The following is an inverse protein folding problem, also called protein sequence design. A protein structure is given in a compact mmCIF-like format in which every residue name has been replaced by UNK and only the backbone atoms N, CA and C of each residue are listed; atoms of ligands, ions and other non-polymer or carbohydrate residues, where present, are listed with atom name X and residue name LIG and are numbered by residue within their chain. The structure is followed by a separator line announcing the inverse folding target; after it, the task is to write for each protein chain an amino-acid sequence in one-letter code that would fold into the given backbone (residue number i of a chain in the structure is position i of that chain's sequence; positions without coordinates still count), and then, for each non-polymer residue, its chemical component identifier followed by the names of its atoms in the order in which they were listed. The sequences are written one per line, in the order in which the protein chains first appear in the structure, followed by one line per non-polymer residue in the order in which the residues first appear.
data_IF_308295040261
#
_entry.id   IF_308295040261
#
_cell.length_a   1.000
_cell.length_b   1.000
_cell.length_c   1.000
_cell.angle_alpha   90.00
_cell.angle_beta   90.00
_cell.angle_gamma   90.00
#
_symmetry.space_group_name_H-M   'P 1'
#
loop_
_entity.id
_entity.type
_entity.pdbx_description
1 polymer ?
#
# COMPACT_ATOMS: atom_id res chain seq x y z
N UNK A 1 3.61 -3.30 1.07
CA UNK A 1 2.21 -3.34 1.49
C UNK A 1 1.30 -2.15 1.33
N UNK A 2 2.04 -0.58 0.91
CA UNK A 2 2.06 0.79 0.17
C UNK A 2 1.27 0.79 -1.00
N UNK A 3 1.59 -0.57 -1.90
CA UNK A 3 1.87 -0.28 -3.26
C UNK A 3 0.12 -0.64 -3.83
N UNK A 4 -0.69 -0.19 -4.61
CA UNK A 4 -1.53 0.28 -5.45
C UNK A 4 -2.57 -1.16 -5.34
N UNK A 5 -3.70 -1.76 -4.88
CA UNK A 5 -4.08 -2.94 -4.95
C UNK A 5 -4.21 -3.73 -6.73
N UNK A 6 -4.82 -2.39 -7.34
CA UNK A 6 -4.71 -3.31 -8.78
C UNK A 6 -2.91 -3.14 -9.42
N UNK A 7 -2.26 -2.78 -8.89
CA UNK A 7 -0.95 -3.34 -9.53
C UNK A 7 -0.73 -4.71 -8.94
N UNK A 8 -0.98 -5.22 -8.26
CA UNK A 8 -0.80 -6.52 -7.18
C UNK A 8 -1.97 -7.65 -8.74
N UNK A 9 -3.15 -6.53 -9.30
CA UNK A 9 -4.21 -7.91 -9.99
C UNK A 9 -3.55 -7.86 -11.44
N UNK A 10 -3.04 -6.44 -11.71
CA UNK A 10 -2.47 -6.67 -13.28
C UNK A 10 -1.40 -7.76 -13.02
N UNK A 11 -0.14 -7.46 -11.91
CA UNK A 11 1.06 -8.27 -12.48
C UNK A 11 0.14 -9.64 -12.38
N UNK A 12 -1.08 -10.04 -11.37
CA UNK A 12 -1.35 -11.35 -11.70
C UNK A 12 -1.96 -11.84 -12.67
N UNK A 13 -2.74 -10.83 -13.25
CA UNK A 13 -3.05 -11.24 -14.84
C UNK A 13 -1.98 -11.44 -15.98
N UNK A 14 -0.66 -10.74 -15.64
CA UNK A 14 0.61 -10.76 -16.89
C UNK A 14 0.79 -11.89 -15.99
N UNK A 15 0.85 -13.16 -15.43
CA UNK A 15 1.33 -14.26 -14.35
C UNK A 15 2.50 -13.95 -13.88
N UNK A 16 2.49 -12.56 -13.51
CA UNK A 16 3.91 -12.40 -12.56
C UNK A 16 3.63 -12.89 -10.76
N UNK A 17 4.42 -13.07 -10.14
CA UNK A 17 4.08 -13.37 -8.84
C UNK A 17 4.52 -12.25 -7.89
N UNK A 18 3.80 -11.94 -6.91
CA UNK A 18 4.18 -10.30 -6.18
C UNK A 18 4.37 -10.97 -4.45
N UNK A 19 5.06 -10.40 -4.06
CA UNK A 19 5.22 -10.43 -2.57
C UNK A 19 5.39 -9.17 -1.76
N UNK A 20 4.48 -9.16 -1.08
CA UNK A 20 4.41 -7.34 -0.30
C UNK A 20 5.10 -8.02 1.14
N UNK A 21 5.91 -6.60 1.17
CA UNK A 21 6.88 -6.40 2.47
C UNK A 21 6.79 -5.31 3.33
N UNK A 22 6.93 -5.08 4.61
CA UNK A 22 6.86 -4.49 5.48
C UNK A 22 7.33 -2.93 4.45
N UNK A 23 6.68 -1.70 5.29
CA UNK A 23 7.25 -0.42 4.43
C UNK A 23 8.59 -0.06 4.84
N UNK A 24 9.76 0.09 3.60
CA UNK A 24 10.86 0.69 3.68
C UNK A 24 11.83 -0.42 2.63
N UNK A 25 12.42 0.55 1.99
CA UNK A 25 13.43 -0.09 0.41
C UNK A 25 13.93 -0.99 1.37
N UNK A 26 14.75 -1.06 2.76
CA UNK A 26 15.70 -2.22 3.43
C UNK A 26 15.04 -3.61 3.07
N UNK A 27 13.43 -3.49 3.92
CA UNK A 27 13.05 -4.75 3.88
C UNK A 27 12.21 -5.39 2.62
N UNK A 28 12.52 -4.53 1.28
CA UNK A 28 12.12 -4.87 -0.24
C UNK A 28 13.55 -5.58 -0.36
N UNK A 29 14.44 -4.78 -0.44
CA UNK A 29 15.81 -5.43 -0.35
C UNK A 29 16.11 -7.17 0.09
N UNK A 30 15.89 -6.96 1.30
CA UNK A 30 16.43 -7.93 2.26
C UNK A 30 15.31 -9.46 1.64
N UNK A 31 14.32 -9.64 1.31
CA UNK A 31 13.23 -10.10 0.69
C UNK A 31 13.42 -11.09 -0.57
N UNK A 32 14.15 -9.47 -1.96
CA UNK A 32 14.61 -9.54 -2.95
C UNK A 32 15.66 -10.86 -3.42
N UNK A 33 17.11 -10.50 -1.92
CA UNK A 33 18.70 -11.25 -1.99
C UNK A 33 17.95 -12.51 -1.55
N UNK A 34 16.76 -12.67 -0.51
CA UNK A 34 16.49 -14.28 0.22
C UNK A 34 16.25 -15.16 -0.76
N UNK A 35 15.01 -14.47 -2.20
CA UNK A 35 14.21 -15.36 -2.25
C UNK A 35 14.75 -15.17 -4.34
N UNK A 36 16.01 -14.28 -4.37
CA UNK A 36 16.53 -13.89 -5.51
C UNK A 36 15.58 -13.85 -6.49
N UNK A 37 14.36 -12.19 -6.13
CA UNK A 37 13.51 -11.81 -6.91
C UNK A 37 14.56 -10.94 -7.69
N UNK A 38 14.19 -10.61 -9.18
CA UNK A 38 14.15 -9.76 -10.27
C UNK A 38 14.35 -8.49 -10.33
N UNK A 39 13.05 -7.88 -9.66
CA UNK A 39 12.61 -6.46 -9.17
C UNK A 39 11.63 -6.37 -8.20
N UNK A 40 12.21 -5.24 -7.26
CA UNK A 40 11.51 -4.89 -5.98
C UNK A 40 11.07 -3.15 -6.39
N UNK A 41 10.44 -2.85 -5.56
CA UNK A 41 9.71 -1.41 -5.40
C UNK A 41 8.64 -0.91 -4.39
N UNK A 42 8.79 0.51 -4.50
CA UNK A 42 7.24 1.04 -3.18
C UNK A 42 7.10 1.81 -4.15
N UNK A 43 5.98 2.75 -4.18
CA UNK A 43 4.90 3.45 -4.32
C UNK A 43 5.28 5.09 -3.88
N UNK A 44 6.85 4.77 -2.99
CA UNK A 44 7.35 6.34 -2.73
C UNK A 44 8.31 6.56 -4.07
N UNK A 45 8.58 5.57 -5.25
CA UNK A 45 9.28 5.61 -6.67
C UNK A 45 11.09 4.92 -5.88
N UNK A 46 10.92 3.97 -5.37
CA UNK A 46 12.21 3.73 -5.21
C UNK A 46 12.02 2.23 -6.05
N UNK A 47 13.01 2.26 -7.13
CA UNK A 47 13.10 0.66 -7.88
C UNK A 47 14.32 0.02 -7.83
N UNK A 48 14.42 -1.46 -7.64
CA UNK A 48 15.29 -1.74 -7.14
C UNK A 48 15.69 -2.89 -8.44
N UNK A 49 16.92 -3.14 -9.31
CA UNK A 49 17.00 -3.99 -9.63
C UNK A 49 18.46 -4.42 -9.36
N UNK A 50 18.39 -5.70 -9.13
CA UNK A 50 19.96 -6.52 -8.22
C UNK A 50 20.75 -6.50 -9.08
N UNK A 51 20.67 -7.15 -9.79
CA UNK A 51 21.23 -7.31 -11.42
C UNK A 51 22.37 -5.90 -11.56
N UNK A 52 21.65 -5.17 -11.36
CA UNK A 52 22.73 -3.50 -11.78
C UNK A 52 23.26 -3.30 -9.89
N UNK A 53 22.31 -2.73 -9.59
CA UNK A 53 22.76 -2.16 -8.01
C UNK A 53 21.74 -2.62 -7.29
N UNK A 54 22.14 -2.59 -5.80
CA UNK A 54 21.58 -2.99 -4.52
C UNK A 54 20.82 -2.18 -3.51
N UNK A 55 20.38 -1.37 -4.33
CA UNK A 55 19.54 0.23 -3.54
C UNK A 55 18.67 0.79 -5.01
N UNK A 56 17.96 1.45 -4.66
CA UNK A 56 17.23 2.28 -5.45
C UNK A 56 18.08 3.01 -6.50
N UNK A 57 17.71 3.40 -7.82
CA UNK A 57 18.61 4.05 -8.74
C UNK A 57 17.61 4.52 -9.47
N UNK A 58 17.55 5.85 -9.58
CA UNK A 58 16.52 6.79 -10.62
C UNK A 58 16.97 6.65 -11.97
N UNK A 59 18.54 6.20 -12.43
CA UNK A 59 18.83 6.49 -13.43
C UNK A 59 19.18 5.12 -13.93
N UNK A 60 19.26 3.98 -13.16
CA UNK A 60 19.24 2.90 -13.64
C UNK A 60 17.57 2.67 -13.96
N UNK A 61 16.59 2.80 -12.97
CA UNK A 61 15.14 3.04 -13.77
C UNK A 61 15.16 3.60 -14.72
N UNK A 62 15.36 4.96 -14.89
CA UNK A 62 15.04 5.62 -15.96
C UNK A 62 15.69 4.28 -17.77
N UNK A 63 16.94 4.13 -17.81
CA UNK A 63 17.53 3.23 -18.60
C UNK A 63 16.68 2.05 -18.79
N UNK A 64 16.23 1.78 -17.62
CA UNK A 64 15.37 0.39 -18.14
C UNK A 64 14.04 0.63 -18.28
N UNK A 65 13.38 1.76 -17.95
CA UNK A 65 12.16 2.18 -18.53
C UNK A 65 12.49 2.57 -20.22
N UNK A 66 13.32 3.01 -20.58
CA UNK A 66 13.50 3.59 -22.13
C UNK A 66 13.58 2.44 -22.52
N UNK A 67 14.42 0.98 -22.17
CA UNK A 67 14.21 -0.13 -22.42
C UNK A 67 13.11 -0.99 -23.00
N UNK A 68 12.43 -0.88 -21.79
CA UNK A 68 11.07 -1.19 -22.25
C UNK A 68 10.31 -0.27 -23.54
N UNK A 69 10.68 0.87 -23.48
CA UNK A 69 9.61 1.83 -24.60
C UNK A 69 10.48 0.96 -25.51
N UNK A 70 11.91 1.05 -26.02
CA UNK A 70 11.98 0.94 -26.91
C UNK A 70 11.88 -0.87 -27.69
N UNK A 71 11.72 -1.56 -27.04
CA UNK A 71 11.44 -3.28 -26.94
C UNK A 71 9.58 -3.57 -27.50
N UNK A 72 9.19 -2.80 -26.62
CA UNK A 72 7.82 -2.61 -26.69
C UNK A 72 6.83 -2.32 -28.07
N UNK A 73 8.06 -0.73 -28.42
CA UNK A 73 7.19 -0.01 -29.58
C UNK A 73 6.36 0.62 -29.18
N UNK A 74 5.80 0.99 -27.72
CA UNK A 74 4.63 1.40 -27.58
C UNK A 74 5.34 2.74 -26.92
N UNK A 75 4.15 3.75 -26.64
CA UNK A 75 4.68 4.91 -25.84
C UNK A 75 4.40 5.12 -24.70
N UNK A 76 4.96 5.66 -23.70
CA UNK A 76 4.59 5.89 -22.57
C UNK A 76 3.19 6.10 -21.98
N UNK A 77 2.33 7.18 -22.86
CA UNK A 77 0.86 6.82 -22.51
C UNK A 77 0.21 5.63 -22.47
N UNK A 78 0.20 4.92 -23.71
CA UNK A 78 0.29 3.38 -23.75
C UNK A 78 0.67 2.37 -22.50
N UNK A 79 1.56 2.52 -22.18
CA UNK A 79 1.93 2.01 -20.86
C UNK A 79 1.51 1.77 -19.69
N UNK A 80 1.42 3.53 -19.34
CA UNK A 80 0.73 3.89 -18.29
C UNK A 80 -0.87 3.30 -18.26
N UNK A 81 -1.66 2.58 -18.96
CA UNK A 81 -2.53 2.14 -18.75
C UNK A 81 -2.92 0.13 -18.49
N UNK A 82 -1.36 -0.21 -18.06
CA UNK A 82 -1.57 -1.36 -17.85
C UNK A 82 -1.87 -2.16 -16.38
N UNK A 83 -2.62 -1.05 -15.77
CA UNK A 83 -3.57 -1.45 -14.37
C UNK A 83 -4.30 -0.36 -14.39
N UNK A 84 -5.51 -0.88 -13.34
CA UNK A 84 -7.01 -0.08 -12.85
C UNK A 84 -5.68 0.30 -11.70
N UNK A 85 -6.18 1.99 -11.21
CA UNK A 85 -5.43 2.28 -10.39
C UNK A 85 -6.94 2.37 -9.07
N UNK A 86 -7.00 1.75 -8.23
CA UNK A 86 -8.03 1.64 -7.19
C UNK A 86 -7.92 2.93 -6.39
N UNK A 87 -9.20 4.08 -6.10
CA UNK A 87 -9.51 4.74 -5.18
C UNK A 87 -8.44 4.40 -4.21
N UNK A 88 -7.93 5.25 -3.25
CA UNK A 88 -7.02 5.70 -1.82
C UNK A 88 -8.16 6.51 -0.97
N UNK A 89 -8.13 6.13 -0.64
CA UNK A 89 -8.30 7.33 1.23
C UNK A 89 -7.28 7.04 2.50
N UNK A 90 -7.01 7.72 2.99
CA UNK A 90 -6.49 7.75 4.31
C UNK A 90 -7.02 8.55 5.07
N UNK A 91 -6.70 8.11 6.46
CA UNK A 91 -7.62 9.20 7.60
C UNK A 91 -6.36 9.05 8.44
N UNK A 92 -5.94 9.98 8.89
CA UNK A 92 -4.98 9.80 10.36
C UNK A 92 -6.00 10.70 11.37
N UNK A 93 -6.15 9.38 12.28
CA UNK A 93 -6.65 9.81 13.87
C UNK A 93 -5.67 10.05 14.72
N UNK A 94 -5.40 11.41 15.50
CA UNK A 94 -4.81 11.47 16.70
C UNK A 94 -5.33 10.67 17.85
N UNK A 95 -4.12 10.28 18.44
CA UNK A 95 -4.72 9.10 19.57
C UNK A 95 -3.84 9.48 20.95
N UNK A 96 -4.08 9.48 22.15
CA UNK A 96 -3.87 9.47 23.31
C UNK A 96 -2.36 8.65 23.42
N UNK A 97 -2.60 7.60 23.00
CA UNK A 97 -1.43 6.10 23.29
C UNK A 97 -1.56 5.51 21.59
N UNK A 98 -0.52 5.16 21.10
CA UNK A 98 -0.43 4.15 20.06
C UNK A 98 -0.33 2.77 20.52
N UNK A 99 -0.33 2.69 21.38
CA UNK A 99 -0.29 0.85 22.49
C UNK A 99 -1.33 0.65 22.59
N UNK A 100 -1.39 -0.61 22.15
CA UNK A 100 -2.80 -1.62 22.41
C UNK A 100 -3.95 -1.41 21.48
N UNK A 101 -3.88 -0.67 20.20
CA UNK A 101 -4.67 -0.77 19.33
C UNK A 101 -4.58 -2.06 18.51
N UNK A 102 -3.92 -2.73 18.67
CA UNK A 102 -4.10 -3.87 18.08
C UNK A 102 -4.90 -5.19 18.56
N UNK A 103 -4.66 -4.87 19.84
CA UNK A 103 -5.54 -6.11 20.75
C UNK A 103 -6.80 -5.59 21.37
N UNK A 104 -7.38 -3.92 20.56
CA UNK A 104 -8.89 -3.27 20.87
C UNK A 104 -9.79 -4.65 20.62
N UNK A 105 -10.50 -5.06 21.14
CA UNK A 105 -11.78 -5.65 20.07
C UNK A 105 -13.00 -5.09 19.34
N UNK A 106 -13.30 -3.27 19.90
CA UNK A 106 -13.81 -3.21 18.58
C UNK A 106 -13.19 -2.51 17.39
N UNK A 107 -11.88 -2.36 17.65
CA UNK A 107 -11.09 -1.91 16.59
C UNK A 107 -11.36 -3.13 15.61
N UNK A 108 -10.65 -4.18 16.03
CA UNK A 108 -10.26 -5.11 15.49
C UNK A 108 -11.68 -5.69 14.49
N UNK A 109 -13.03 -5.62 15.38
CA UNK A 109 -14.37 -5.80 14.77
C UNK A 109 -14.48 -5.07 13.79
N UNK A 110 -14.45 -3.95 13.75
CA UNK A 110 -14.25 -2.97 12.68
C UNK A 110 -13.82 -3.29 11.78
N UNK A 111 -12.21 -3.49 11.91
CA UNK A 111 -11.50 -3.55 10.33
C UNK A 111 -11.95 -4.80 9.68
N UNK A 112 -12.21 -6.11 10.52
CA UNK A 112 -12.85 -7.01 9.97
C UNK A 112 -14.16 -6.87 9.31
N UNK A 113 -15.05 -6.61 9.56
CA UNK A 113 -16.62 -6.00 8.89
C UNK A 113 -16.27 -5.05 7.85
N UNK A 114 -15.44 -4.60 7.76
CA UNK A 114 -15.02 -3.32 6.59
C UNK A 114 -14.40 -4.52 5.67
N UNK A 115 -13.27 -5.61 5.56
CA UNK A 115 -12.73 -6.44 5.13
C UNK A 115 -13.60 -7.36 4.26
N UNK A 116 -14.80 -8.10 5.00
CA UNK A 116 -15.83 -8.66 4.66
C UNK A 116 -16.72 -7.69 3.88
N UNK A 117 -17.04 -6.74 4.07
CA UNK A 117 -17.82 -5.64 3.10
C UNK A 117 -17.02 -5.50 1.72
N UNK A 118 -15.66 -4.96 1.72
CA UNK A 118 -14.87 -5.08 0.67
C UNK A 118 -14.69 -5.97 -0.13
N UNK A 119 -14.71 -7.16 0.67
CA UNK A 119 -14.38 -8.21 -0.22
C UNK A 119 -13.13 -8.74 -0.93
N UNK A 120 -13.32 -8.87 -2.08
CA UNK A 120 -11.55 -9.26 -2.98
C UNK A 120 -11.91 -7.78 -3.80
N UNK A 121 -12.41 -6.74 -3.97
CA UNK A 121 -12.37 -5.36 -4.35
C UNK A 121 -12.10 -4.26 -3.99
N UNK A 122 -11.43 -5.12 -2.10
CA UNK A 122 -11.26 -3.58 -1.56
C UNK A 122 -9.90 -4.47 -0.65
N UNK A 123 -9.34 -3.57 0.23
CA UNK A 123 -8.40 -3.79 1.68
C UNK A 123 -8.29 -2.83 2.47
N UNK A 124 -8.62 -3.04 3.39
CA UNK A 124 -8.07 -2.05 4.83
C UNK A 124 -6.59 -2.16 5.19
N UNK A 125 -6.09 -1.23 5.90
CA UNK A 125 -4.71 -0.98 6.37
C UNK A 125 -4.83 0.08 7.58
N UNK A 126 -4.49 -0.64 8.86
CA UNK A 126 -4.34 0.17 9.97
C UNK A 126 -3.46 0.02 10.20
N UNK A 127 -2.50 1.68 10.52
CA UNK A 127 -1.12 1.03 11.43
C UNK A 127 -1.20 2.27 11.97
N UNK A 128 -0.02 1.81 13.15
CA UNK A 128 0.65 3.29 14.12
C UNK A 128 1.63 4.02 13.62
N UNK A 129 1.62 5.52 13.18
CA UNK A 129 2.42 6.08 12.78
C UNK A 129 3.74 5.90 13.32
N UNK A 130 4.82 5.99 12.86
CA UNK A 130 6.21 6.18 13.25
C UNK A 130 6.57 6.97 14.46
N UNK A 131 6.60 8.14 14.07
CA UNK A 131 7.01 9.77 14.58
C UNK A 131 6.14 9.98 14.99
N UNK A 132 4.93 10.18 14.88
CA UNK A 132 3.48 10.87 15.24
C UNK A 132 2.44 10.26 16.21
N UNK A 133 1.95 10.70 17.01
CA UNK A 133 0.87 9.79 17.84
C UNK A 133 -0.53 9.67 17.13
N UNK A 134 -0.61 9.21 16.37
CA UNK A 134 -1.64 8.68 15.77
C UNK A 134 -1.90 7.28 14.93
N UNK A 135 -3.02 7.20 14.56
CA UNK A 135 -3.54 5.87 13.86
C UNK A 135 -4.11 5.95 12.95
N UNK A 136 -3.16 5.75 11.55
CA UNK A 136 -3.17 5.71 10.33
C UNK A 136 -4.56 4.74 9.30
N UNK A 137 -5.61 5.32 9.39
CA UNK A 137 -6.53 4.10 8.41
C UNK A 137 -6.79 4.20 7.39
N UNK A 138 -6.05 3.41 6.64
CA UNK A 138 -6.27 3.68 4.96
C UNK A 138 -6.75 2.37 4.21
N UNK A 139 -8.06 2.57 3.61
CA UNK A 139 -8.31 1.72 2.62
C UNK A 139 -7.94 1.67 1.18
N UNK A 140 -8.06 1.28 0.38
CA UNK A 140 -8.69 0.79 -1.06
C UNK A 140 -10.03 -0.13 -1.54
N UNK A 141 -10.44 0.25 -2.60
CA UNK A 141 -11.51 0.03 -2.87
C UNK A 141 -12.44 0.51 -4.23
N UNK A 142 -13.31 -0.24 -4.90
CA UNK A 142 -13.68 0.24 -6.26
C UNK A 142 -14.66 1.57 -6.28
N UNK A 143 -15.56 1.53 -5.17
CA UNK A 143 -16.35 2.70 -4.81
C UNK A 143 -16.12 3.42 -4.08
N UNK A 144 -15.38 4.97 -3.96
CA UNK A 144 -15.14 5.80 -3.22
C UNK A 144 -16.25 6.07 -2.64
N UNK A 145 -17.59 6.28 -2.73
CA UNK A 145 -18.40 6.32 -1.39
C UNK A 145 -18.56 5.28 -0.97
N UNK A 146 -18.12 4.17 -1.15
CA UNK A 146 -18.76 3.14 -0.19
C UNK A 146 -17.17 3.00 1.03
N UNK A 147 -16.14 3.69 0.00
CA UNK A 147 -14.91 3.13 0.83
C UNK A 147 -14.78 4.66 1.78
N UNK A 148 -15.09 5.47 1.30
CA UNK A 148 -15.07 6.88 2.22
C UNK A 148 -16.01 7.01 3.65
N UNK A 149 -17.01 5.89 3.06
CA UNK A 149 -17.99 5.80 4.52
C UNK A 149 -16.98 4.38 5.32
N UNK A 150 -16.78 3.50 5.00
CA UNK A 150 -15.90 2.34 5.86
C UNK A 150 -14.47 3.26 6.61
N UNK A 151 -14.10 3.77 5.76
CA UNK A 151 -13.17 4.75 6.69
C UNK A 151 -13.57 5.59 7.47
N UNK A 152 -14.46 6.18 7.46
CA UNK A 152 -15.05 7.03 7.94
C UNK A 152 -15.45 6.24 9.45
N UNK A 153 -16.39 4.85 9.43
CA UNK A 153 -16.58 4.40 10.64
C UNK A 153 -15.79 3.89 11.17
N UNK A 154 -14.54 3.05 10.74
CA UNK A 154 -13.20 2.91 11.68
C UNK A 154 -12.07 4.14 12.27
N UNK A 155 -12.44 5.08 11.58
CA UNK A 155 -11.94 6.22 12.27
C UNK A 155 -12.51 6.68 13.68
N UNK A 156 -13.67 6.89 13.46
CA UNK A 156 -14.81 6.71 13.93
C UNK A 156 -14.63 5.93 15.49
N UNK A 157 -14.47 4.98 15.34
CA UNK A 157 -13.81 4.14 16.63
C UNK A 157 -13.22 4.05 16.96
N UNK A 158 -11.84 4.23 16.17
CA UNK A 158 -10.72 4.46 16.68
C UNK A 158 -10.49 5.80 17.76
N UNK A 159 -10.76 7.05 17.15
CA UNK A 159 -11.10 8.03 18.11
C UNK A 159 -12.26 7.94 18.93
N UNK A 160 -13.38 7.28 19.09
CA UNK A 160 -13.82 6.81 20.20
C UNK A 160 -12.91 6.11 21.40
N UNK A 161 -12.13 5.08 20.53
CA UNK A 161 -11.26 4.28 21.85
C UNK A 161 -10.12 4.89 22.58
N UNK A 162 -9.61 5.47 21.26
CA UNK A 162 -7.67 5.99 22.11
C UNK A 162 -7.67 7.33 21.45
N UNK A 163 -8.80 8.52 21.07
CA UNK A 163 -9.02 9.80 20.31
C UNK A 163 -8.18 10.32 21.80
N UNK A 164 -7.83 11.58 21.47
CA UNK A 164 -7.82 12.61 22.66
C UNK A 164 -8.89 13.18 22.83
N UNK A 165 -9.28 13.30 24.05
CA UNK A 165 -10.42 13.91 24.61
C UNK A 165 -10.27 15.48 24.22
N UNK A 166 -10.75 15.96 23.13
CA UNK A 166 -11.20 17.58 22.92
C UNK A 166 -11.82 18.46 24.33
N UNK A 167 -10.74 18.84 25.00
CA UNK A 167 -11.24 19.62 26.00
C UNK A 167 -12.00 21.31 25.74
#
# INVERSE_FOLDING_TARGET
VMSNLGFGKALKENGCQTVSTQVGDRYVLEEMLKHDYSIGGEQSGHIIFPEFNTTGDGLITAVQTLKVLRESGKTMSELNHLMVTYPQILKNVEVYSKNGWEDNELIRDSIRAAEEELGSDGRILVRASGTEPLIRVMGEGKEINQLERIIDDIASVVEHELGVENN
#
